data_IF_331095060442
#
_entry.id   IF_331095060442
#
_cell.length_a   1.000
_cell.length_b   1.000
_cell.length_c   1.000
_cell.angle_alpha   90.00
_cell.angle_beta   90.00
_cell.angle_gamma   90.00
#
_symmetry.space_group_name_H-M   'P 1'
#
loop_
_entity.id
_entity.type
_entity.pdbx_description
1 polymer ?
#
# COMPACT_ATOMS: atom_id res chain seq x y z
N UNK A 1 -20.81 1.47 -7.99
CA UNK A 1 -19.37 0.34 -7.21
C UNK A 1 -19.17 0.14 -5.85
N UNK A 2 -19.32 -1.12 -5.63
CA UNK A 2 -19.71 -1.63 -4.63
C UNK A 2 -18.56 -1.69 -3.56
N UNK A 3 -18.66 -0.70 -2.53
CA UNK A 3 -17.54 -0.75 -1.53
C UNK A 3 -16.54 -1.69 -1.03
N UNK A 4 -17.21 -2.86 -0.84
CA UNK A 4 -16.41 -4.10 -0.74
C UNK A 4 -15.69 -4.61 -1.89
N UNK A 5 -15.74 -3.91 -3.14
CA UNK A 5 -15.24 -3.73 -4.44
C UNK A 5 -14.05 -2.96 -4.28
N UNK A 6 -14.39 -1.78 -3.80
CA UNK A 6 -13.16 -0.57 -3.95
C UNK A 6 -12.09 -0.79 -2.68
N UNK A 7 -12.30 -1.30 -1.67
CA UNK A 7 -11.89 -1.86 -0.43
C UNK A 7 -10.90 -2.73 -1.18
N UNK A 8 -11.19 -3.85 -1.67
CA UNK A 8 -10.32 -4.84 -2.29
C UNK A 8 -9.18 -4.65 -3.22
N UNK A 9 -9.74 -3.38 -3.96
CA UNK A 9 -8.76 -2.71 -5.30
C UNK A 9 -7.73 -2.17 -4.29
N UNK A 10 -7.93 -1.35 -3.16
CA UNK A 10 -6.92 -0.38 -2.74
C UNK A 10 -5.97 -1.15 -1.75
N UNK A 11 -6.62 -1.85 -1.40
CA UNK A 11 -5.97 -3.05 -0.66
C UNK A 11 -4.69 -4.19 -1.74
N UNK A 12 -5.42 -4.55 -2.70
CA UNK A 12 -4.42 -5.00 -3.76
C UNK A 12 -2.84 -4.08 -4.23
N UNK A 13 -3.53 -2.46 -4.79
CA UNK A 13 -2.41 -1.61 -4.99
C UNK A 13 -1.80 -1.38 -3.81
N UNK A 14 -2.31 -0.98 -2.77
CA UNK A 14 -1.02 -0.70 -1.86
C UNK A 14 -0.30 -1.83 -1.05
N UNK A 15 -0.81 -3.04 -0.93
CA UNK A 15 -0.15 -4.37 -0.87
C UNK A 15 0.63 -5.39 -1.82
N UNK A 16 0.44 -4.97 -3.14
CA UNK A 16 0.78 -5.64 -4.34
C UNK A 16 1.63 -5.13 -5.30
N UNK A 17 0.79 -3.89 -5.78
CA UNK A 17 1.32 -2.86 -6.91
C UNK A 17 2.41 -2.34 -6.47
N UNK A 18 2.28 -1.22 -5.93
CA UNK A 18 3.55 -0.54 -5.18
C UNK A 18 4.62 -1.21 -4.82
N UNK A 19 4.76 -2.33 -3.66
CA UNK A 19 5.56 -3.08 -3.41
C UNK A 19 6.64 -3.78 -4.81
N UNK A 20 5.78 -4.55 -5.96
CA UNK A 20 6.23 -4.80 -7.20
C UNK A 20 6.86 -3.91 -7.93
N UNK A 21 6.04 -2.65 -7.99
CA UNK A 21 6.75 -1.58 -9.08
C UNK A 21 7.91 -0.89 -8.27
N UNK A 22 8.01 -0.96 -6.83
CA UNK A 22 9.50 -0.60 -6.05
C UNK A 22 10.62 -1.59 -6.40
N UNK A 23 10.25 -2.59 -6.34
CA UNK A 23 10.91 -4.13 -6.42
C UNK A 23 11.81 -3.97 -8.25
N UNK A 24 10.74 -3.97 -9.38
CA UNK A 24 10.93 -3.62 -10.73
C UNK A 24 11.76 -2.40 -10.41
N UNK A 25 11.83 -1.60 -10.12
CA UNK A 25 12.53 -0.08 -10.80
C UNK A 25 13.74 -0.42 -9.65
N UNK A 26 13.57 -0.74 -8.26
CA UNK A 26 15.03 -1.04 -7.75
C UNK A 26 16.28 -2.17 -8.13
N UNK A 27 15.05 -3.22 -8.97
CA UNK A 27 16.55 -4.23 -9.52
C UNK A 27 16.47 -3.50 -10.60
N UNK A 28 16.19 -3.01 -11.33
CA UNK A 28 16.39 -2.19 -12.99
C UNK A 28 17.56 -1.26 -12.55
N UNK A 29 17.41 0.30 -11.49
CA UNK A 29 18.26 0.60 -10.67
C UNK A 29 19.79 0.26 -10.47
N UNK A 30 19.46 -0.55 -10.11
CA UNK A 30 20.10 -1.68 -9.06
C UNK A 30 21.23 -2.41 -10.25
N UNK A 31 20.80 -2.97 -11.38
CA UNK A 31 21.37 -3.48 -12.75
C UNK A 31 22.12 -2.26 -13.50
N UNK A 32 21.86 -1.63 -13.49
CA UNK A 32 22.18 -0.26 -14.57
C UNK A 32 22.86 1.03 -13.92
N UNK A 33 23.29 1.14 -12.96
CA UNK A 33 23.55 2.36 -12.21
C UNK A 33 24.62 1.72 -10.63
N UNK A 34 24.49 0.50 -10.68
CA UNK A 34 25.48 0.12 -9.89
C UNK A 34 26.66 -1.11 -10.08
N UNK A 35 27.43 -1.25 -9.10
CA UNK A 35 28.83 -2.32 -9.10
C UNK A 35 28.54 -3.19 -8.03
N UNK A 36 27.16 -3.68 -7.17
CA UNK A 36 27.13 -4.39 -6.64
C UNK A 36 26.42 -5.48 -7.64
N UNK A 37 26.22 -6.39 -6.93
CA UNK A 37 26.08 -7.99 -7.56
C UNK A 37 24.17 -7.68 -7.27
N UNK A 38 23.69 -8.63 -8.89
CA UNK A 38 22.05 -8.38 -8.86
C UNK A 38 21.62 -8.99 -7.42
N UNK A 39 22.27 -9.94 -6.94
CA UNK A 39 21.36 -10.94 -5.62
C UNK A 39 22.15 -10.15 -4.81
N UNK A 40 23.38 -9.24 -4.65
CA UNK A 40 22.77 -8.38 -3.09
C UNK A 40 22.13 -7.71 -3.22
N UNK A 41 21.69 -6.39 -4.64
CA UNK A 41 20.27 -5.97 -4.69
C UNK A 41 19.15 -6.71 -4.60
N UNK A 42 19.08 -7.41 -4.75
CA UNK A 42 17.82 -8.27 -4.70
C UNK A 42 17.45 -8.38 -3.12
N UNK A 43 18.46 -9.04 -2.48
CA UNK A 43 18.58 -9.10 -1.07
C UNK A 43 18.17 -7.68 -0.20
N UNK A 44 18.90 -6.66 -0.77
CA UNK A 44 19.08 -5.68 -0.01
C UNK A 44 17.37 -5.23 -0.18
N UNK A 45 17.17 -4.92 -1.36
CA UNK A 45 15.88 -4.61 -1.56
C UNK A 45 14.67 -5.34 -1.36
N UNK A 46 14.48 -6.66 -0.96
CA UNK A 46 13.85 -7.42 0.01
C UNK A 46 13.41 -6.99 1.60
N UNK A 47 14.72 -6.65 1.93
CA UNK A 47 14.75 -6.06 3.71
C UNK A 47 13.98 -4.84 3.18
N UNK A 48 14.18 -3.74 2.39
CA UNK A 48 12.96 -2.46 2.09
C UNK A 48 11.76 -3.11 1.89
N UNK A 49 11.59 -3.66 1.14
CA UNK A 49 10.29 -4.22 1.10
C UNK A 49 9.39 -4.87 2.29
N UNK A 50 10.32 -5.83 3.07
CA UNK A 50 9.45 -5.73 4.44
C UNK A 50 9.38 -5.15 5.44
N UNK A 51 9.99 -4.07 5.44
CA UNK A 51 10.26 -2.88 6.49
C UNK A 51 8.75 -2.20 5.82
N UNK A 52 8.41 -1.96 4.34
CA UNK A 52 7.74 -1.07 3.63
C UNK A 52 6.02 -1.96 4.48
N UNK A 53 5.91 -3.62 4.41
CA UNK A 53 5.19 -4.28 5.08
C UNK A 53 4.55 -4.33 5.90
N UNK A 54 5.34 -4.27 7.12
CA UNK A 54 5.31 -3.97 8.13
C UNK A 54 4.60 -2.24 8.59
N UNK A 55 5.25 -1.44 8.35
CA UNK A 55 4.61 -0.15 8.33
C UNK A 55 3.32 -0.12 7.60
N UNK A 56 3.50 -0.68 6.10
CA UNK A 56 1.89 -0.38 5.70
C UNK A 56 0.35 -1.10 6.70
N UNK A 57 1.05 -2.49 6.93
CA UNK A 57 -0.15 -3.43 7.79
C UNK A 57 -0.23 -2.37 8.90
N UNK A 58 0.64 -1.57 9.94
CA UNK A 58 0.28 -1.23 10.74
C UNK A 58 -0.29 0.23 10.20
N UNK A 59 -0.07 0.97 9.07
CA UNK A 59 -1.06 2.26 9.03
C UNK A 59 -2.36 1.87 8.34
N UNK A 60 -2.39 0.60 7.89
CA UNK A 60 -3.79 0.57 7.31
C UNK A 60 -5.10 -0.04 8.82
N UNK A 61 -4.07 -1.15 9.21
CA UNK A 61 -5.11 -1.42 10.67
C UNK A 61 -5.19 0.34 12.07
N UNK A 62 -4.43 0.74 12.21
CA UNK A 62 -4.85 2.08 13.10
C UNK A 62 -5.18 3.57 12.65
N UNK A 63 -4.75 3.21 10.88
CA UNK A 63 -5.33 4.51 10.27
C UNK A 63 -6.59 4.22 9.13
N UNK A 64 -6.03 3.83 8.25
CA UNK A 64 -7.34 3.15 6.95
C UNK A 64 -8.56 2.56 7.59
N UNK A 65 -8.47 1.91 8.24
CA UNK A 65 -9.87 0.92 8.69
C UNK A 65 -10.65 2.17 9.82
N UNK A 66 -10.04 2.81 10.37
CA UNK A 66 -10.44 4.27 11.05
C UNK A 66 -11.45 5.19 10.22
N UNK A 67 -10.62 5.40 9.71
CA UNK A 67 -10.78 6.60 8.40
C UNK A 67 -12.27 6.11 7.67
N UNK A 68 -12.22 5.01 7.28
CA UNK A 68 -13.42 4.20 6.49
C UNK A 68 -14.74 4.05 7.38
N UNK A 69 -14.73 4.23 8.73
CA UNK A 69 -15.74 4.34 9.90
C UNK A 69 -16.27 5.40 10.20
N UNK A 70 -15.04 6.77 10.20
CA UNK A 70 -15.65 7.96 10.25
C UNK A 70 -16.18 8.77 9.15
N UNK A 71 -15.90 8.78 7.87
CA UNK A 71 -16.44 8.82 6.63
C UNK A 71 -17.45 8.13 6.55
N UNK A 72 -17.84 7.01 7.20
CA UNK A 72 -19.37 6.39 6.87
C UNK A 72 -19.83 7.04 7.72
N UNK A 73 -19.91 7.53 8.62
CA UNK A 73 -20.45 7.70 10.05
C UNK A 73 -20.59 9.76 9.62
N UNK A 74 -19.95 10.31 9.01
CA UNK A 74 -20.18 11.65 8.12
C UNK A 74 -20.86 11.64 7.14
N UNK A 75 -20.85 10.62 6.21
CA UNK A 75 -21.92 10.72 5.18
C UNK A 75 -23.15 10.02 5.45
N UNK A 76 -23.21 9.64 6.52
CA UNK A 76 -24.59 9.28 7.19
C UNK A 76 -25.28 10.20 7.92
N UNK A 77 -24.36 10.87 9.16
CA UNK A 77 -25.16 12.10 9.39
C UNK A 77 -25.36 13.02 8.23
N UNK A 78 -24.83 13.30 7.01
CA UNK A 78 -25.11 14.52 5.88
C UNK A 78 -26.49 14.00 5.40
N UNK A 79 -26.73 12.67 5.17
CA UNK A 79 -27.67 12.00 4.17
C UNK A 79 -29.18 12.09 5.38
N UNK A 80 -28.82 11.84 6.97
CA UNK A 80 -30.24 12.21 7.86
C UNK A 80 -30.37 13.48 7.99
N UNK A 81 -29.39 14.95 7.36
CA UNK A 81 -30.04 16.31 7.96
C UNK A 81 -30.20 16.71 6.32
N UNK A 82 -30.31 16.25 5.73
CA UNK A 82 -30.77 16.29 4.20
C UNK A 82 -32.50 15.97 4.09
N UNK A 83 -32.95 14.81 5.31
CA UNK A 83 -34.15 14.30 5.00
C UNK A 83 -34.72 15.01 5.91
#
# INVERSE_FOLDING_TARGET
MNAVKVKKVRYAFVHLVGPLSYLTISIIWGAFFTTKSTFENIYDNLGVMAIYYVFMSLLWFFYLDRLDKDINKITKEINDNKM
#
